data_IF_939700273431
#
_entry.id   IF_939700273431
#
_cell.length_a   1.000
_cell.length_b   1.000
_cell.length_c   1.000
_cell.angle_alpha   90.00
_cell.angle_beta   90.00
_cell.angle_gamma   90.00
#
_symmetry.space_group_name_H-M   'P 1'
#
loop_
_entity.id
_entity.type
_entity.pdbx_description
1 polymer ?
#
# COMPACT_ATOMS: atom_id res chain seq x y z
N UNK A 1 -10.85 13.43 14.23
CA UNK A 1 -10.81 12.30 13.65
C UNK A 1 -10.67 12.39 12.15
N UNK A 2 -10.17 11.58 11.69
CA UNK A 2 -9.22 11.53 10.50
C UNK A 2 -9.84 11.24 9.19
N UNK A 3 -10.44 11.79 8.50
CA UNK A 3 -11.30 12.09 7.39
C UNK A 3 -10.05 11.69 6.33
N UNK A 4 -8.80 11.26 6.61
CA UNK A 4 -7.81 11.78 5.71
C UNK A 4 -7.17 10.56 4.62
N UNK A 5 -8.27 9.50 4.53
CA UNK A 5 -7.73 8.24 3.73
C UNK A 5 -8.11 8.08 2.46
N UNK A 6 -8.91 9.18 1.92
CA UNK A 6 -9.34 9.70 0.27
C UNK A 6 -8.50 9.84 -0.66
N UNK A 7 -7.18 9.08 -0.22
CA UNK A 7 -6.12 9.76 -1.67
C UNK A 7 -5.98 8.58 -2.57
N UNK A 8 -5.66 8.52 -3.65
CA UNK A 8 -6.26 7.73 -4.87
C UNK A 8 -5.15 7.11 -4.42
N UNK A 9 -3.62 7.63 -4.10
CA UNK A 9 -2.73 6.82 -3.58
C UNK A 9 -2.94 5.86 -2.32
N UNK A 10 -3.63 5.58 -1.56
CA UNK A 10 -3.24 4.62 -0.60
C UNK A 10 -4.37 3.83 -1.28
N UNK A 11 -5.23 3.66 -1.99
CA UNK A 11 -6.16 2.69 -2.15
C UNK A 11 -5.23 2.34 -3.56
N UNK A 12 -4.76 2.40 -4.43
CA UNK A 12 -3.66 2.30 -5.33
C UNK A 12 -2.86 1.31 -5.04
N UNK A 13 -1.68 1.84 -3.57
CA UNK A 13 -0.86 0.89 -3.20
C UNK A 13 -1.38 -0.41 -2.51
N UNK A 14 -2.12 -0.38 -1.71
CA UNK A 14 -2.70 -1.00 -1.01
C UNK A 14 -3.29 -2.31 -2.25
N UNK A 15 -4.04 -2.25 -2.82
CA UNK A 15 -4.43 -2.60 -4.06
C UNK A 15 -3.53 -3.29 -5.16
N UNK A 16 -2.21 -2.62 -5.55
CA UNK A 16 -1.20 -3.16 -5.70
C UNK A 16 -0.46 -4.40 -4.74
N UNK A 17 0.02 -3.54 -3.89
CA UNK A 17 -0.03 -4.79 -2.70
C UNK A 17 -0.73 -6.22 -2.60
N UNK A 18 -1.86 -6.40 -2.22
CA UNK A 18 -2.63 -7.10 -2.23
C UNK A 18 -2.56 -8.06 -3.45
N UNK A 19 -2.74 -7.76 -4.47
CA UNK A 19 -2.44 -8.25 -5.85
C UNK A 19 -1.11 -9.05 -6.16
N UNK A 20 -0.20 -8.57 -5.29
CA UNK A 20 1.06 -8.73 -6.07
C UNK A 20 1.86 -9.21 -4.40
N UNK A 21 1.54 -9.95 -3.45
CA UNK A 21 2.25 -10.09 -2.26
C UNK A 21 3.72 -10.50 -2.68
N UNK A 22 4.91 -10.12 -1.82
CA UNK A 22 6.12 -10.07 -1.89
C UNK A 22 6.78 -9.40 -2.93
N UNK A 23 6.24 -8.73 -4.04
CA UNK A 23 7.00 -7.87 -5.40
C UNK A 23 8.03 -6.81 -5.10
N UNK A 24 8.90 -6.78 -5.47
CA UNK A 24 9.57 -5.51 -5.36
C UNK A 24 9.38 -3.89 -4.99
N UNK A 25 10.10 -3.28 -4.51
CA UNK A 25 9.33 -2.23 -4.58
C UNK A 25 9.85 -1.28 -5.67
N UNK A 26 10.64 -1.64 -6.47
CA UNK A 26 10.98 -0.89 -7.56
C UNK A 26 9.91 -1.24 -8.77
N UNK A 27 9.47 -2.72 -8.83
CA UNK A 27 8.38 -3.16 -10.21
C UNK A 27 6.82 -2.75 -8.90
N UNK A 28 6.40 -2.78 -8.06
CA UNK A 28 5.26 -1.48 -7.51
C UNK A 28 5.22 -0.23 -8.08
N UNK A 29 6.44 0.18 -7.99
CA UNK A 29 6.40 1.75 -8.48
C UNK A 29 6.63 2.04 -9.65
N UNK A 30 6.80 1.52 -10.64
CA UNK A 30 6.86 1.24 -11.70
C UNK A 30 5.24 1.44 -12.20
N UNK A 31 4.41 0.16 -11.71
CA UNK A 31 3.29 -0.01 -12.21
C UNK A 31 2.57 1.21 -11.35
N UNK A 32 2.89 1.91 -10.54
CA UNK A 32 2.27 2.65 -10.19
C UNK A 32 2.36 4.30 -10.78
N UNK A 33 3.51 4.12 -11.28
CA UNK A 33 3.98 5.13 -12.57
C UNK A 33 4.59 6.97 -11.25
N UNK A 34 5.04 5.87 -10.00
CA UNK A 34 5.98 6.37 -9.36
C UNK A 34 7.39 6.03 -9.39
N UNK A 35 8.29 6.97 -8.72
CA UNK A 35 9.45 6.64 -8.43
C UNK A 35 9.95 6.16 -7.30
N UNK A 36 10.51 5.24 -7.13
CA UNK A 36 10.95 3.93 -6.11
C UNK A 36 10.73 4.65 -4.89
N UNK A 37 11.68 5.86 -4.79
CA UNK A 37 12.02 6.49 -3.69
C UNK A 37 10.70 6.65 -2.71
N UNK A 38 9.77 7.57 -3.90
CA UNK A 38 7.79 7.79 -3.05
C UNK A 38 7.22 6.60 -3.27
N UNK A 39 7.46 5.59 -3.25
CA UNK A 39 7.02 4.42 -3.31
C UNK A 39 7.04 3.88 -2.32
N UNK A 40 8.45 4.56 -1.27
CA UNK A 40 9.49 3.63 -0.31
C UNK A 40 8.72 4.29 1.05
N UNK A 41 8.73 5.50 0.89
CA UNK A 41 7.94 6.64 1.35
C UNK A 41 6.69 6.74 1.74
N UNK A 42 5.64 5.90 1.12
CA UNK A 42 4.01 5.91 0.78
C UNK A 42 3.93 4.74 1.72
N UNK A 43 4.92 3.49 1.51
CA UNK A 43 4.95 2.25 1.78
C UNK A 43 5.53 2.18 3.54
N UNK A 44 6.58 3.26 4.20
CA UNK A 44 6.40 3.32 5.53
C UNK A 44 5.57 4.09 5.88
N UNK A 45 4.58 4.67 5.62
CA UNK A 45 3.42 5.32 5.94
C UNK A 45 2.23 4.56 6.29
N UNK A 46 1.86 3.70 5.64
CA UNK A 46 1.25 2.60 5.57
C UNK A 46 1.75 1.85 6.26
N UNK A 47 3.17 1.07 6.95
CA UNK A 47 3.78 0.35 7.64
C UNK A 47 3.28 0.80 9.01
N UNK A 48 3.70 2.32 8.95
CA UNK A 48 3.67 2.67 10.41
C UNK A 48 2.03 3.16 10.58
N UNK A 49 1.11 2.78 10.10
CA UNK A 49 -0.26 2.47 10.52
C UNK A 49 -0.76 1.09 10.63
N UNK A 50 0.28 0.49 10.62
CA UNK A 50 -0.14 -0.90 10.59
C UNK A 50 -1.02 -1.86 9.58
N UNK A 51 -1.00 -0.97 8.34
CA UNK A 51 -1.76 -1.09 7.01
C UNK A 51 -0.57 -2.44 6.14
N UNK A 52 0.30 -2.15 6.29
CA UNK A 52 1.37 -3.13 5.66
C UNK A 52 1.89 -3.97 6.36
N UNK A 53 2.98 -4.99 5.84
CA UNK A 53 3.85 -5.94 6.59
C UNK A 53 5.14 -6.07 5.81
N UNK A 54 6.08 -5.85 6.01
CA UNK A 54 7.52 -5.95 6.07
C UNK A 54 7.33 -7.66 5.68
N UNK A 55 8.21 -8.31 4.53
CA UNK A 55 8.37 -9.51 3.98
C UNK A 55 10.09 -9.34 3.57
N UNK A 56 10.91 -10.65 3.35
CA UNK A 56 11.85 -10.73 3.27
C UNK A 56 12.21 -10.06 1.74
N UNK A 57 11.18 -10.40 1.20
CA UNK A 57 11.28 -9.56 -0.48
C UNK A 57 9.74 -8.54 -0.33
N UNK A 58 9.44 -7.26 -0.89
CA UNK A 58 8.50 -6.35 -1.20
C UNK A 58 7.64 -6.33 0.44
N UNK A 59 6.32 -6.69 0.10
CA UNK A 59 5.21 -6.25 1.18
C UNK A 59 3.93 -7.38 0.79
N UNK A 60 3.26 -7.35 1.61
CA UNK A 60 2.04 -7.56 2.45
C UNK A 60 1.07 -6.34 3.23
N UNK A 61 -0.54 -6.84 2.89
CA UNK A 61 -1.44 -6.18 3.81
C UNK A 61 -1.13 -7.05 5.05
N UNK A 62 -1.56 -6.29 6.01
CA UNK A 62 -1.79 -6.82 7.26
C UNK A 62 -3.23 -6.79 6.85
N UNK A 63 -3.87 -7.88 8.13
CA UNK A 63 -5.34 -8.04 8.54
C UNK A 63 -5.84 -6.56 8.41
N UNK A 64 -5.90 -5.19 8.76
CA UNK A 64 -6.41 -4.14 9.30
C UNK A 64 -6.23 -3.47 7.35
N UNK A 65 -5.39 -3.51 6.89
CA UNK A 65 -4.68 -2.97 5.40
C UNK A 65 -5.80 -3.67 4.34
N UNK A 66 -6.21 -5.19 4.78
CA UNK A 66 -6.89 -5.71 3.80
C UNK A 66 -8.60 -4.94 4.17
N UNK A 67 -8.50 -4.98 5.54
CA UNK A 67 -10.25 -4.32 5.74
C UNK A 67 -10.24 -2.96 5.28
N UNK A 68 -9.21 -1.92 5.19
CA UNK A 68 -9.03 -0.67 4.37
C UNK A 68 -9.23 -0.89 2.91
N UNK A 69 -8.61 -1.69 2.53
CA UNK A 69 -8.72 -1.56 1.03
C UNK A 69 -10.08 -2.03 0.68
N UNK A 70 -11.12 -3.37 1.41
CA UNK A 70 -12.42 -3.17 0.97
C UNK A 70 -13.50 -2.20 1.36
N UNK A 71 -12.88 -1.56 2.56
CA UNK A 71 -13.85 0.22 2.50
C UNK A 71 -13.70 0.77 1.38
N UNK A 72 -12.56 1.22 1.15
CA UNK A 72 -11.91 2.18 -0.14
C UNK A 72 -12.30 1.57 -1.18
N UNK A 73 -12.72 0.47 -1.67
CA UNK A 73 -13.12 -0.36 -2.76
C UNK A 73 -14.61 -0.43 -2.63
N UNK A 74 -15.34 -0.26 -1.50
CA UNK A 74 -17.02 -0.10 -1.85
C UNK A 74 -17.50 1.14 -1.88
N UNK A 75 -16.49 2.35 -1.96
CA UNK A 75 -17.18 3.65 -2.35
C UNK A 75 -16.70 3.60 -4.39
#
# INVERSE_FOLDING_TARGET
RDRRAKTPWTRRALAAIARQPGTRAADLATQLQLDTATFKRRIRQLKALGLTISLDTGYQLSPRGEAVLAELSAE
#
